data_IF_301655411704
#
_entry.id   IF_301655411704
#
_cell.length_a   1.000
_cell.length_b   1.000
_cell.length_c   1.000
_cell.angle_alpha   90.00
_cell.angle_beta   90.00
_cell.angle_gamma   90.00
#
_symmetry.space_group_name_H-M   'P 1'
#
loop_
_entity.id
_entity.type
_entity.pdbx_description
1 polymer ?
#
# COMPACT_ATOMS: atom_id res chain seq x y z
N UNK A 1 -30.43 -21.46 30.44
CA UNK A 1 -30.18 -20.07 30.69
C UNK A 1 -30.66 -19.03 30.22
N UNK A 2 -31.74 -18.36 30.32
CA UNK A 2 -31.83 -17.07 29.56
C UNK A 2 -30.84 -15.98 29.37
N UNK A 3 -30.47 -15.47 28.00
CA UNK A 3 -29.07 -14.62 28.20
C UNK A 3 -30.19 -12.98 28.44
N UNK A 4 -29.52 -12.49 29.74
CA UNK A 4 -30.11 -11.08 29.90
C UNK A 4 -29.51 -10.42 28.87
N UNK A 5 -30.42 -9.12 28.61
CA UNK A 5 -30.06 -8.25 27.28
C UNK A 5 -29.04 -7.25 27.23
N UNK A 6 -28.43 -7.14 28.75
CA UNK A 6 -26.82 -6.83 29.28
C UNK A 6 -26.05 -8.04 29.19
N UNK A 7 -26.12 -9.07 29.35
CA UNK A 7 -25.20 -10.02 28.91
C UNK A 7 -24.73 -9.90 27.25
N UNK A 8 -26.11 -9.71 26.42
CA UNK A 8 -25.55 -9.78 24.93
C UNK A 8 -25.01 -8.47 24.44
N UNK A 9 -25.18 -6.93 25.18
CA UNK A 9 -24.32 -5.91 25.10
C UNK A 9 -23.30 -6.32 24.95
N UNK A 10 -22.82 -6.54 26.56
CA UNK A 10 -21.37 -6.80 26.84
C UNK A 10 -20.50 -8.22 25.59
N UNK A 11 -21.81 -8.79 25.87
CA UNK A 11 -20.31 -9.94 24.18
C UNK A 11 -20.37 -9.58 23.10
N UNK A 12 -21.20 -8.66 22.83
CA UNK A 12 -21.00 -7.84 21.59
C UNK A 12 -20.40 -6.92 21.39
N UNK A 13 -19.95 -6.34 22.75
CA UNK A 13 -19.12 -5.36 22.69
C UNK A 13 -17.02 -5.94 22.66
N UNK A 14 -17.51 -7.05 22.93
CA UNK A 14 -16.04 -7.59 23.53
C UNK A 14 -15.85 -8.68 22.18
N UNK A 15 -17.21 -8.86 21.70
CA UNK A 15 -16.19 -9.36 20.16
C UNK A 15 -16.06 -7.95 19.12
N UNK A 16 -16.52 -6.59 19.32
CA UNK A 16 -16.27 -6.14 18.05
C UNK A 16 -14.62 -5.63 18.48
N UNK A 17 -14.63 -5.60 19.99
CA UNK A 17 -13.40 -5.24 20.19
C UNK A 17 -11.79 -6.20 19.99
N UNK A 18 -12.14 -6.94 19.87
CA UNK A 18 -11.59 -8.64 19.58
C UNK A 18 -11.36 -8.41 18.01
N UNK A 19 -12.71 -8.03 17.42
CA UNK A 19 -11.88 -8.18 15.13
C UNK A 19 -11.49 -6.85 15.13
N UNK A 20 -11.35 -5.43 16.19
CA UNK A 20 -10.89 -4.40 16.10
C UNK A 20 -9.51 -4.93 16.20
N UNK A 21 -8.41 -5.84 16.88
CA UNK A 21 -7.56 -5.25 17.36
C UNK A 21 -6.97 -7.09 16.41
N UNK A 22 -7.86 -7.95 15.89
CA UNK A 22 -7.37 -9.03 15.06
C UNK A 22 -7.48 -8.85 13.95
N UNK A 23 -8.27 -7.57 13.23
CA UNK A 23 -8.46 -7.39 11.90
C UNK A 23 -7.21 -6.95 10.74
N UNK A 24 -6.24 -6.81 11.73
CA UNK A 24 -4.53 -6.40 10.24
C UNK A 24 -4.19 -7.65 10.31
N UNK A 25 -4.03 -9.23 10.93
CA UNK A 25 -3.16 -9.99 11.09
C UNK A 25 -3.19 -10.98 9.89
N UNK A 26 -3.93 -10.83 9.08
CA UNK A 26 -4.74 -11.78 7.61
C UNK A 26 -4.35 -10.95 7.06
N UNK A 27 -4.28 -9.55 6.90
CA UNK A 27 -4.19 -8.58 5.51
C UNK A 27 -2.93 -8.60 4.92
N UNK A 28 -2.17 -9.67 4.37
CA UNK A 28 -1.07 -9.66 3.72
C UNK A 28 -1.44 -9.43 2.13
N UNK A 29 -0.70 -8.60 1.52
CA UNK A 29 -0.19 -8.20 -0.12
C UNK A 29 0.23 -10.19 -0.55
N UNK A 30 -0.52 -10.70 -1.13
CA UNK A 30 -0.43 -11.92 -1.66
C UNK A 30 0.26 -12.12 -2.89
N UNK A 31 0.09 -10.81 -3.71
CA UNK A 31 0.91 -10.63 -4.87
C UNK A 31 2.52 -10.73 -4.51
N UNK A 32 2.99 -10.22 -3.61
CA UNK A 32 3.95 -9.71 -3.37
C UNK A 32 5.30 -10.98 -3.54
N UNK A 33 4.79 -12.54 -2.63
CA UNK A 33 6.16 -13.24 -3.45
C UNK A 33 6.01 -14.27 -4.77
N UNK A 34 4.87 -13.81 -5.35
CA UNK A 34 4.67 -14.57 -7.00
C UNK A 34 5.51 -13.64 -7.39
N UNK A 35 5.36 -12.23 -7.62
CA UNK A 35 6.25 -11.39 -8.30
C UNK A 35 7.36 -11.60 -7.99
N UNK A 36 7.61 -11.38 -7.07
CA UNK A 36 8.97 -10.96 -6.18
C UNK A 36 9.92 -12.09 -6.84
N UNK A 37 9.34 -13.65 -7.01
CA UNK A 37 9.73 -14.57 -7.84
C UNK A 37 10.33 -14.66 -9.14
N UNK A 38 9.63 -13.66 -9.74
CA UNK A 38 9.54 -13.32 -11.50
C UNK A 38 10.91 -12.74 -11.34
N UNK A 39 10.61 -11.76 -11.06
CA UNK A 39 11.84 -10.47 -10.60
C UNK A 39 13.10 -10.46 -10.61
N UNK A 40 12.83 -12.06 -9.72
CA UNK A 40 14.52 -12.55 -9.08
C UNK A 40 15.01 -13.46 -10.61
N UNK A 41 14.23 -14.18 -11.06
CA UNK A 41 14.40 -14.66 -12.32
C UNK A 41 14.98 -13.96 -13.61
N UNK A 42 13.72 -12.52 -13.76
CA UNK A 42 14.08 -11.86 -14.73
C UNK A 42 15.98 -11.00 -14.58
N UNK A 43 16.08 -11.18 -13.01
CA UNK A 43 17.04 -10.64 -12.21
C UNK A 43 18.55 -11.12 -12.74
N UNK A 44 18.09 -12.27 -12.76
CA UNK A 44 18.81 -13.49 -13.07
C UNK A 44 19.49 -13.38 -14.74
N UNK A 45 18.66 -13.52 -15.30
CA UNK A 45 18.64 -13.13 -16.83
C UNK A 45 19.36 -12.32 -16.98
N UNK A 46 19.06 -11.13 -16.73
CA UNK A 46 19.65 -9.55 -16.91
C UNK A 46 21.08 -9.79 -16.71
N UNK A 47 21.54 -10.46 -15.74
CA UNK A 47 22.69 -10.31 -15.38
C UNK A 47 23.49 -11.61 -16.46
N UNK A 48 23.08 -12.54 -16.34
CA UNK A 48 23.88 -13.54 -17.31
C UNK A 48 23.67 -12.82 -18.90
N UNK A 49 22.87 -12.50 -19.55
CA UNK A 49 23.21 -11.72 -20.00
C UNK A 49 24.03 -10.36 -19.85
N UNK A 50 24.25 -9.66 -19.59
CA UNK A 50 25.47 -8.97 -19.50
C UNK A 50 26.16 -9.57 -18.88
N UNK A 51 27.16 -10.45 -18.36
CA UNK A 51 27.88 -11.09 -18.22
C UNK A 51 28.57 -11.40 -19.61
N UNK A 52 27.41 -12.40 -20.41
CA UNK A 52 28.02 -12.75 -21.98
C UNK A 52 28.31 -11.65 -22.91
N UNK A 53 27.17 -10.92 -23.29
CA UNK A 53 27.68 -9.30 -23.50
C UNK A 53 29.37 -8.69 -23.24
N UNK A 54 29.51 -8.53 -22.09
CA UNK A 54 31.03 -7.94 -21.66
C UNK A 54 31.91 -9.36 -21.71
N UNK A 55 32.05 -10.52 -21.87
CA UNK A 55 32.58 -11.35 -22.27
C UNK A 55 33.32 -11.29 -23.90
N UNK A 56 31.95 -11.15 -24.74
CA UNK A 56 32.51 -10.91 -26.05
C UNK A 56 32.99 -9.34 -25.71
N UNK A 57 32.41 -8.89 -25.73
CA UNK A 57 33.02 -7.06 -25.88
C UNK A 57 34.93 -7.08 -25.23
N UNK A 58 34.62 -7.93 -24.06
CA UNK A 58 36.61 -8.05 -23.76
C UNK A 58 37.45 -8.90 -25.01
N UNK A 59 37.00 -9.86 -25.67
CA UNK A 59 37.43 -10.73 -26.37
C UNK A 59 37.48 -9.58 -27.67
N UNK A 60 36.91 -8.87 -28.11
CA UNK A 60 37.09 -7.94 -29.42
C UNK A 60 38.04 -7.01 -29.02
N UNK A 61 38.01 -6.31 -27.75
CA UNK A 61 39.21 -5.43 -27.09
C UNK A 61 40.84 -6.16 -27.09
N UNK A 62 40.60 -6.82 -26.47
CA UNK A 62 42.02 -7.53 -26.40
C UNK A 62 42.63 -9.08 -27.06
N UNK A 63 41.58 -9.13 -27.74
CA UNK A 63 41.95 -10.32 -28.39
C UNK A 63 41.26 -10.21 -30.12
N UNK A 64 41.43 -9.39 -31.08
CA UNK A 64 40.31 -9.17 -32.18
C UNK A 64 40.71 -10.20 -33.33
N UNK A 65 41.59 -10.61 -33.32
CA UNK A 65 42.04 -11.52 -34.08
C UNK A 65 41.09 -12.85 -33.89
N UNK A 66 41.02 -13.32 -32.89
CA UNK A 66 40.20 -14.49 -32.62
C UNK A 66 38.68 -14.22 -32.85
N UNK A 67 38.57 -13.07 -31.77
CA UNK A 67 37.05 -12.30 -32.37
C UNK A 67 37.10 -12.13 -33.96
N UNK A 68 37.26 -11.74 -34.52
CA UNK A 68 36.94 -11.78 -36.09
C UNK A 68 36.84 -13.17 -36.56
N UNK A 69 38.32 -14.16 -35.91
CA UNK A 69 37.96 -15.59 -36.73
C UNK A 69 36.61 -16.54 -36.43
N UNK A 70 36.47 -15.83 -34.70
CA UNK A 70 35.04 -16.42 -34.62
C UNK A 70 33.66 -16.14 -35.19
N UNK A 71 33.87 -14.76 -35.58
CA UNK A 71 32.54 -14.14 -36.41
C UNK A 71 32.30 -14.40 -37.99
N UNK A 72 33.59 -15.03 -38.64
CA UNK A 72 33.72 -15.77 -40.28
C UNK A 72 33.20 -17.20 -40.11
N UNK A 73 33.66 -17.48 -38.99
CA UNK A 73 33.21 -18.89 -38.72
C UNK A 73 31.74 -19.11 -38.58
N UNK A 74 30.77 -17.61 -37.36
CA UNK A 74 29.21 -17.73 -37.14
C UNK A 74 28.32 -17.38 -38.82
N UNK A 75 29.55 -16.59 -39.40
CA UNK A 75 28.60 -16.07 -40.94
C UNK A 75 28.69 -17.01 -41.90
N UNK A 76 29.47 -18.16 -41.62
CA UNK A 76 29.44 -19.55 -42.78
C UNK A 76 28.46 -20.36 -42.11
N UNK A 77 27.95 -20.37 -40.84
CA UNK A 77 26.78 -20.99 -40.62
C UNK A 77 25.23 -20.32 -40.58
N UNK A 78 25.20 -18.86 -41.16
CA UNK A 78 23.81 -17.50 -41.39
C UNK A 78 23.83 -17.34 -39.58
N UNK A 79 25.45 -17.03 -38.82
CA UNK A 79 24.68 -16.33 -37.80
C UNK A 79 25.98 -15.31 -37.72
N UNK A 80 25.69 -14.44 -36.62
CA UNK A 80 26.41 -13.06 -36.46
C UNK A 80 27.26 -12.74 -35.32
N UNK A 81 27.95 -12.39 -34.90
CA UNK A 81 28.37 -12.41 -33.15
C UNK A 81 28.04 -10.61 -33.15
N UNK A 82 28.26 -10.03 -34.01
CA UNK A 82 27.20 -8.45 -33.83
C UNK A 82 26.07 -8.61 -33.46
N UNK A 83 25.44 -9.23 -34.21
CA UNK A 83 23.80 -9.74 -34.21
C UNK A 83 23.48 -10.49 -32.74
N UNK A 84 24.26 -11.13 -32.49
CA UNK A 84 23.92 -12.08 -31.05
C UNK A 84 24.19 -10.68 -29.82
N UNK A 85 25.55 -9.80 -29.98
CA UNK A 85 25.39 -8.95 -29.00
C UNK A 85 24.47 -7.58 -28.91
N UNK A 86 24.07 -7.49 -30.23
CA UNK A 86 23.01 -6.74 -30.34
C UNK A 86 21.48 -7.62 -29.72
N UNK A 87 21.10 -8.39 -29.95
CA UNK A 87 20.64 -9.43 -29.47
C UNK A 87 20.54 -9.49 -27.80
N UNK A 88 21.64 -9.56 -27.01
CA UNK A 88 21.21 -9.02 -25.27
C UNK A 88 21.19 -7.97 -25.31
N UNK A 89 21.54 -6.99 -25.62
CA UNK A 89 21.20 -5.50 -25.73
C UNK A 89 19.28 -5.35 -25.44
N UNK A 90 19.17 -5.96 -26.92
CA UNK A 90 17.89 -5.58 -26.86
C UNK A 90 16.76 -6.43 -25.88
N UNK A 91 17.15 -7.73 -25.10
CA UNK A 91 16.65 -8.78 -24.68
C UNK A 91 16.82 -7.89 -22.80
N UNK A 92 17.82 -7.27 -22.75
CA UNK A 92 18.26 -6.60 -21.51
C UNK A 92 17.56 -5.51 -21.25
N UNK A 93 16.87 -4.67 -22.42
CA UNK A 93 16.19 -3.34 -22.88
C UNK A 93 14.33 -3.90 -22.42
N UNK A 94 14.08 -5.40 -23.11
CA UNK A 94 12.82 -5.90 -22.43
C UNK A 94 12.60 -6.43 -21.19
N UNK A 95 13.84 -6.87 -20.45
CA UNK A 95 13.83 -7.80 -19.47
C UNK A 95 13.51 -6.29 -18.27
N UNK A 96 14.20 -5.10 -18.83
CA UNK A 96 14.15 -3.85 -17.59
C UNK A 96 12.83 -3.43 -17.89
N UNK A 97 12.20 -3.38 -19.21
CA UNK A 97 10.93 -2.70 -18.97
C UNK A 97 9.90 -3.72 -18.20
N UNK A 98 9.90 -5.23 -18.63
CA UNK A 98 8.95 -5.99 -17.87
C UNK A 98 9.23 -5.97 -16.27
N UNK A 99 10.61 -5.75 -15.48
CA UNK A 99 10.65 -5.38 -14.17
C UNK A 99 10.32 -4.28 -13.66
N UNK A 100 10.19 -3.63 -14.97
CA UNK A 100 9.26 -2.18 -14.44
C UNK A 100 7.73 -2.55 -14.23
N UNK A 101 6.78 -2.64 -15.09
CA UNK A 101 5.69 -3.19 -15.30
C UNK A 101 5.37 -4.07 -13.79
N UNK A 102 6.23 -4.77 -13.43
CA UNK A 102 5.90 -5.67 -12.30
C UNK A 102 5.91 -5.23 -11.36
N UNK A 103 7.00 -4.11 -10.87
CA UNK A 103 7.02 -3.30 -9.90
C UNK A 103 5.53 -2.48 -9.70
N UNK A 104 5.64 -1.73 -10.79
CA UNK A 104 4.02 -0.97 -11.09
C UNK A 104 2.83 -2.02 -10.93
N UNK A 105 2.59 -2.72 -11.25
CA UNK A 105 1.80 -3.80 -10.80
C UNK A 105 1.51 -4.22 -9.05
N UNK A 106 2.62 -4.22 -8.91
CA UNK A 106 2.58 -4.06 -7.08
C UNK A 106 2.30 -2.97 -6.34
N UNK A 107 2.85 -2.13 -6.79
CA UNK A 107 2.31 -0.55 -6.11
C UNK A 107 0.78 -0.60 -6.43
N UNK A 108 0.31 -0.68 -7.49
CA UNK A 108 -1.19 -0.42 -7.90
C UNK A 108 -2.02 -1.73 -6.93
N UNK A 109 -1.46 -2.82 -6.77
CA UNK A 109 -2.37 -3.70 -5.50
C UNK A 109 -1.96 -3.27 -4.53
N UNK A 110 -1.03 -2.99 -3.83
CA UNK A 110 -0.70 -2.26 -2.65
C UNK A 110 -1.49 -1.23 -2.38
N UNK A 111 -1.53 -0.41 -3.15
CA UNK A 111 -3.06 0.77 -2.99
C UNK A 111 -4.16 0.00 -3.12
N UNK A 112 -4.83 -0.75 -4.02
CA UNK A 112 -6.05 -1.39 -4.06
C UNK A 112 -5.94 -2.25 -2.54
N UNK A 113 -5.09 -3.03 -2.29
CA UNK A 113 -5.38 -3.84 -1.19
C UNK A 113 -5.66 -3.12 0.05
N UNK A 114 -5.10 -1.72 0.28
CA UNK A 114 -5.10 -0.58 0.77
C UNK A 114 -6.09 0.05 1.22
N UNK A 115 -6.94 0.05 0.00
CA UNK A 115 -8.27 0.68 0.11
C UNK A 115 -9.51 0.14 0.44
N UNK A 116 -9.18 -1.11 0.02
CA UNK A 116 -9.94 -1.94 0.15
C UNK A 116 -10.19 -2.49 2.03
N UNK A 117 -9.32 -2.67 2.80
CA UNK A 117 -9.00 -2.73 3.64
C UNK A 117 -9.68 -1.55 4.86
N UNK A 118 -9.34 -0.21 4.73
CA UNK A 118 -9.53 0.82 4.78
C UNK A 118 -11.49 0.45 4.74
N UNK A 119 -12.11 0.49 3.76
CA UNK A 119 -13.08 1.08 3.31
C UNK A 119 -13.68 -0.39 4.46
N UNK A 120 -13.30 -1.62 4.57
CA UNK A 120 -13.93 -2.36 5.44
C UNK A 120 -13.82 -2.05 6.64
N UNK A 121 -12.67 -1.76 7.45
CA UNK A 121 -12.75 -1.53 8.57
C UNK A 121 -13.62 -0.12 8.83
N UNK A 122 -13.76 0.89 8.25
CA UNK A 122 -14.37 1.90 9.12
C UNK A 122 -15.86 1.47 8.48
N UNK A 123 -16.38 0.93 7.94
CA UNK A 123 -17.78 -0.05 7.71
C UNK A 123 -18.14 -1.00 8.96
N UNK A 124 -16.65 -1.43 9.36
CA UNK A 124 -17.45 -2.47 10.20
C UNK A 124 -17.40 -1.89 11.67
N UNK A 125 -16.72 -0.99 11.56
CA UNK A 125 -16.41 -0.17 12.60
C UNK A 125 -17.49 0.79 13.82
N UNK A 126 -18.48 1.41 12.52
CA UNK A 126 -19.17 2.38 12.58
C UNK A 126 -20.91 2.27 12.02
N UNK A 127 -20.77 1.28 11.87
CA UNK A 127 -22.01 0.82 10.90
C UNK A 127 -23.05 1.82 10.19
N UNK A 128 -22.11 2.86 9.73
CA UNK A 128 -22.62 4.26 9.12
C UNK A 128 -23.51 4.19 7.36
N UNK A 129 -24.62 3.78 7.44
CA UNK A 129 -25.22 3.92 6.38
C UNK A 129 -24.91 4.80 5.17
N UNK A 130 -24.79 5.80 5.77
CA UNK A 130 -24.09 6.71 5.19
C UNK A 130 -22.46 7.82 4.50
N UNK A 131 -22.04 6.76 4.82
CA UNK A 131 -20.56 6.78 4.59
C UNK A 131 -20.09 5.67 3.27
N UNK A 132 -21.33 4.91 2.50
CA UNK A 132 -20.86 3.69 1.60
C UNK A 132 -21.02 4.68 0.28
N UNK A 133 -21.22 6.15 0.17
CA UNK A 133 -21.90 6.67 -1.03
C UNK A 133 -20.21 7.21 -1.50
N UNK A 134 -19.34 7.84 -1.05
CA UNK A 134 -18.11 8.33 -1.54
C UNK A 134 -16.24 7.67 -0.94
N UNK A 135 -16.39 6.82 -0.72
CA UNK A 135 -14.66 6.71 -0.57
C UNK A 135 -13.32 7.52 -1.07
N UNK A 136 -13.81 7.88 -1.75
CA UNK A 136 -12.29 9.19 -2.00
C UNK A 136 -11.74 9.57 -0.85
N UNK A 137 -10.56 9.66 -0.88
CA UNK A 137 -10.00 9.78 0.46
C UNK A 137 -10.25 11.30 0.74
N UNK A 138 -10.39 11.84 0.18
CA UNK A 138 -10.79 13.40 0.86
C UNK A 138 -11.71 12.90 1.74
N UNK A 139 -12.57 12.48 1.18
CA UNK A 139 -14.23 12.09 2.49
C UNK A 139 -13.52 10.97 3.29
N UNK A 140 -12.80 10.03 3.51
CA UNK A 140 -12.22 9.17 4.07
C UNK A 140 -11.92 10.08 5.56
N UNK A 141 -10.81 11.24 5.39
CA UNK A 141 -10.17 12.36 5.82
C UNK A 141 -11.29 13.14 6.94
N UNK A 142 -11.76 13.74 6.21
CA UNK A 142 -13.35 14.63 6.50
C UNK A 142 -14.27 13.68 7.23
N UNK A 143 -14.59 12.50 7.37
CA UNK A 143 -15.21 11.08 8.34
C UNK A 143 -14.64 11.01 9.26
N UNK A 144 -13.57 10.39 8.92
CA UNK A 144 -12.71 10.52 10.35
C UNK A 144 -12.48 11.86 11.13
N UNK A 145 -12.28 12.61 10.80
CA UNK A 145 -12.46 13.87 11.34
C UNK A 145 -13.31 14.55 12.02
N UNK A 146 -14.61 14.21 11.86
CA UNK A 146 -15.97 14.39 12.83
C UNK A 146 -16.05 12.93 13.68
N UNK A 147 -14.92 12.02 13.54
CA UNK A 147 -15.16 11.52 14.88
C UNK A 147 -13.48 11.09 15.35
N UNK A 148 -13.32 13.04 15.83
CA UNK A 148 -11.90 13.27 16.18
C UNK A 148 -10.50 12.53 15.96
N UNK A 149 -10.37 11.70 15.01
CA UNK A 149 -9.09 11.01 14.63
C UNK A 149 -8.71 11.76 13.22
N UNK A 150 -7.50 12.64 13.85
CA UNK A 150 -6.74 12.66 12.38
C UNK A 150 -6.02 11.98 11.84
N UNK A 151 -6.38 11.58 10.52
CA UNK A 151 -5.33 10.76 9.83
C UNK A 151 -4.29 11.37 9.41
N UNK A 152 -3.54 12.36 9.77
CA UNK A 152 -2.25 13.09 9.34
C UNK A 152 -1.45 12.49 10.45
N UNK A 153 -2.33 12.00 11.48
CA UNK A 153 -1.43 11.84 13.12
C UNK A 153 -1.07 10.23 13.12
N UNK A 154 -2.17 9.63 12.13
CA UNK A 154 -1.92 7.79 12.53
C UNK A 154 -0.72 7.59 11.76
N UNK A 155 0.17 6.55 11.95
CA UNK A 155 1.39 6.17 12.01
C UNK A 155 1.55 5.59 10.06
N UNK A 156 2.74 6.02 10.01
CA UNK A 156 2.63 5.92 8.43
C UNK A 156 1.86 6.28 7.19
N UNK A 157 1.47 7.01 8.15
CA UNK A 157 0.22 7.95 7.03
C UNK A 157 1.14 8.59 5.36
N UNK A 158 1.85 9.08 5.76
CA UNK A 158 3.27 9.95 4.86
C UNK A 158 3.56 8.68 4.16
N UNK A 159 3.86 7.63 4.18
CA UNK A 159 4.44 6.56 3.29
C UNK A 159 2.85 6.20 2.76
N UNK A 160 1.79 5.68 3.12
CA UNK A 160 0.90 5.57 2.29
C UNK A 160 0.22 6.55 1.53
N UNK A 161 0.50 7.98 1.74
CA UNK A 161 -0.11 8.92 1.08
C UNK A 161 1.22 8.94 -0.32
N UNK A 162 2.15 8.53 -0.39
CA UNK A 162 3.31 8.71 -0.97
C UNK A 162 3.00 7.23 -1.96
N UNK A 163 2.36 5.90 -1.56
CA UNK A 163 1.90 4.82 -2.49
C UNK A 163 0.55 5.51 -3.12
N UNK A 164 -0.52 6.10 -2.71
CA UNK A 164 -1.29 6.71 -3.40
C UNK A 164 -0.95 7.53 -4.78
N UNK A 165 0.33 8.75 -4.18
CA UNK A 165 0.71 9.71 -4.92
C UNK A 165 1.08 8.88 -6.25
N UNK A 166 1.77 7.57 -6.24
CA UNK A 166 2.61 7.22 -7.15
C UNK A 166 1.42 6.23 -7.85
N UNK A 167 0.75 5.20 -7.26
CA UNK A 167 -0.13 4.72 -7.71
C UNK A 167 -1.23 5.29 -8.45
N UNK A 168 -1.49 6.67 -8.27
CA UNK A 168 -2.18 7.52 -9.07
C UNK A 168 -1.24 8.06 -10.65
N UNK A 169 0.37 8.47 -10.52
CA UNK A 169 0.53 8.35 -11.40
C UNK A 169 1.05 7.70 -12.33
N UNK A 170 1.08 6.35 -11.87
CA UNK A 170 0.92 5.04 -12.89
C UNK A 170 -0.31 4.66 -13.71
N UNK A 171 -1.45 5.25 -13.26
CA UNK A 171 -2.32 5.10 -13.79
C UNK A 171 -2.77 5.83 -14.94
N UNK A 172 -1.91 7.17 -14.92
CA UNK A 172 -2.72 8.74 -15.65
C UNK A 172 -1.70 9.22 -16.23
N UNK A 173 -0.19 8.72 -16.25
CA UNK A 173 1.03 9.19 -16.90
C UNK A 173 1.33 8.39 -17.52
N UNK A 174 1.91 8.59 -19.07
CA UNK A 174 2.81 7.72 -19.65
C UNK A 174 4.02 8.17 -18.65
N UNK A 175 4.32 9.24 -18.41
CA UNK A 175 6.03 9.48 -18.07
C UNK A 175 6.04 9.81 -16.47
N UNK A 176 5.16 9.43 -15.56
CA UNK A 176 5.45 9.29 -14.04
C UNK A 176 6.66 9.72 -13.56
N UNK A 177 7.22 9.17 -13.99
CA UNK A 177 8.94 9.68 -13.55
C UNK A 177 9.51 11.31 -13.78
N UNK A 178 8.24 11.89 -14.58
CA UNK A 178 8.95 13.43 -15.13
C UNK A 178 7.88 14.27 -13.80
N UNK A 179 7.63 13.59 -13.36
CA UNK A 179 6.15 14.47 -12.33
C UNK A 179 7.36 15.01 -11.20
N UNK A 180 7.48 16.14 -11.16
CA UNK A 180 8.22 17.30 -10.04
C UNK A 180 7.82 17.36 -8.70
N UNK A 181 6.05 16.66 -9.02
CA UNK A 181 5.86 16.88 -7.23
C UNK A 181 6.22 15.49 -6.76
N UNK A 182 6.51 14.37 -7.28
CA UNK A 182 6.78 13.02 -7.34
C UNK A 182 8.27 13.45 -6.83
N UNK A 183 8.76 13.73 -7.55
CA UNK A 183 10.58 14.35 -6.97
C UNK A 183 10.63 14.56 -5.60
N UNK A 184 9.70 15.54 -5.56
CA UNK A 184 9.98 16.44 -4.51
C UNK A 184 9.28 15.75 -3.31
N UNK A 185 8.65 15.04 -2.86
CA UNK A 185 7.62 14.00 -2.30
C UNK A 185 8.08 12.62 -1.65
N UNK A 186 8.85 12.03 -2.54
CA UNK A 186 9.20 10.49 -2.58
C UNK A 186 11.02 10.86 -2.33
N UNK A 187 11.22 10.67 -1.34
CA UNK A 187 13.04 10.68 -1.04
C UNK A 187 13.98 10.15 -2.01
N UNK A 188 13.74 8.34 -2.69
CA UNK A 188 14.18 7.48 -3.73
C UNK A 188 14.34 8.65 -5.12
N UNK A 189 13.26 9.48 -5.05
CA UNK A 189 13.01 10.22 -6.75
C UNK A 189 13.99 11.48 -6.48
N UNK A 190 14.24 11.87 -5.42
CA UNK A 190 14.76 13.06 -5.83
C UNK A 190 16.59 13.08 -6.04
N UNK A 191 16.97 13.91 -7.03
CA UNK A 191 17.74 14.29 -8.15
C UNK A 191 18.61 13.68 -8.95
N UNK A 192 17.29 12.46 -9.04
CA UNK A 192 17.96 11.62 -9.77
C UNK A 192 17.44 11.33 -11.24
N UNK A 193 18.12 10.71 -11.54
CA UNK A 193 16.84 10.23 -13.20
C UNK A 193 16.07 8.54 -12.58
N UNK A 194 14.95 8.81 -12.86
CA UNK A 194 13.96 7.54 -12.33
C UNK A 194 14.33 6.46 -12.79
N UNK A 195 14.79 5.32 -12.16
CA UNK A 195 14.97 4.13 -12.51
C UNK A 195 14.40 3.07 -11.99
N UNK A 196 14.36 1.86 -12.47
CA UNK A 196 13.88 0.69 -11.94
C UNK A 196 14.00 0.17 -10.69
N UNK A 197 15.50 0.57 -10.56
CA UNK A 197 16.07 0.75 -8.66
C UNK A 197 15.51 1.54 -7.59
N UNK A 198 15.44 2.88 -8.51
CA UNK A 198 14.97 3.70 -7.33
C UNK A 198 13.21 3.32 -7.33
N UNK A 199 12.04 2.88 -8.02
CA UNK A 199 11.08 2.56 -7.92
C UNK A 199 10.75 1.02 -6.58
N UNK A 200 12.26 -0.01 -6.91
CA UNK A 200 12.00 -0.98 -5.98
C UNK A 200 12.70 -0.56 -4.46
N UNK A 201 13.41 0.08 -4.56
CA UNK A 201 13.60 0.74 -3.10
C UNK A 201 12.69 1.41 -2.48
N UNK A 202 11.80 2.37 -3.45
CA UNK A 202 10.78 2.90 -2.96
C UNK A 202 9.54 1.81 -2.37
N UNK A 203 9.16 0.66 -3.40
CA UNK A 203 8.39 -0.61 -3.14
C UNK A 203 8.28 -1.06 -1.72
N UNK A 204 10.23 -1.40 -1.17
CA UNK A 204 11.04 -1.72 -0.22
C UNK A 204 10.78 -1.50 1.06
N UNK A 205 10.76 0.11 1.21
CA UNK A 205 10.61 0.88 2.11
C UNK A 205 9.07 0.66 2.34
N UNK A 206 8.21 0.53 1.18
CA UNK A 206 6.49 1.40 1.79
C UNK A 206 6.21 0.00 2.07
N UNK A 207 6.26 -1.09 1.38
CA UNK A 207 5.24 -2.48 1.34
C UNK A 207 4.74 -3.04 2.74
N UNK A 208 5.42 -2.77 3.72
CA UNK A 208 4.42 -2.98 4.93
C UNK A 208 3.92 -1.63 5.90
N UNK A 209 3.84 -0.53 5.42
CA UNK A 209 3.32 0.38 5.64
C UNK A 209 2.13 0.61 6.34
N UNK A 210 1.19 0.54 4.84
CA UNK A 210 -0.01 0.46 4.64
C UNK A 210 -0.54 -0.81 6.07
N UNK A 211 -0.14 -1.52 6.36
CA UNK A 211 -0.53 -2.69 7.54
C UNK A 211 -0.60 -1.86 9.19
N UNK A 212 1.26 -1.13 9.26
CA UNK A 212 1.20 -0.73 10.06
C UNK A 212 0.14 0.67 9.97
N UNK A 213 -0.30 1.26 8.96
CA UNK A 213 -1.35 2.26 9.20
C UNK A 213 -2.39 1.90 9.83
N UNK A 214 -2.87 0.99 8.98
CA UNK A 214 -4.50 0.22 9.62
C UNK A 214 -4.26 -0.15 10.85
N UNK A 215 -2.96 -0.73 11.35
CA UNK A 215 -3.29 -1.24 12.90
C UNK A 215 -3.02 0.42 13.92
N UNK A 216 -2.51 1.01 13.28
CA UNK A 216 -3.06 2.27 14.36
C UNK A 216 -4.07 3.02 14.30
N UNK A 217 -4.56 3.28 12.95
CA UNK A 217 -6.22 3.62 12.74
C UNK A 217 -6.63 2.48 13.72
N UNK A 218 -6.86 1.08 13.59
CA UNK A 218 -7.28 0.53 14.69
C UNK A 218 -7.00 0.93 16.37
N UNK A 219 -6.44 1.12 16.55
CA UNK A 219 -6.25 1.83 17.95
C UNK A 219 -6.92 2.83 18.10
N UNK A 220 -7.06 4.08 17.19
CA UNK A 220 -7.40 5.01 17.42
C UNK A 220 -9.37 4.84 17.23
N UNK A 221 -9.74 4.27 15.88
CA UNK A 221 -10.99 3.53 16.05
C UNK A 221 -11.71 2.90 17.85
N UNK A 222 -10.38 2.06 18.51
CA UNK A 222 -11.23 1.58 20.00
C UNK A 222 -11.06 2.82 20.95
N UNK A 223 -9.96 3.79 20.61
CA UNK A 223 -9.91 4.99 21.72
C UNK A 223 -11.57 5.41 21.33
N UNK A 224 -11.84 5.66 20.39
CA UNK A 224 -13.06 6.38 20.00
C UNK A 224 -14.32 5.99 20.11
N UNK A 225 -14.32 4.04 20.44
CA UNK A 225 -15.40 3.54 20.30
C UNK A 225 -15.83 3.06 21.99
N UNK A 226 -14.53 3.15 22.47
CA UNK A 226 -14.48 2.00 23.81
C UNK A 226 -13.89 2.72 24.79
N UNK A 227 -13.26 3.64 24.50
CA UNK A 227 -12.34 4.31 25.80
C UNK A 227 -13.03 5.84 26.20
N UNK A 228 -13.96 5.68 27.45
CA UNK A 228 -14.71 7.24 27.88
C UNK A 228 -13.80 7.52 29.19
N UNK A 229 -13.11 8.46 28.80
CA UNK A 229 -12.94 9.38 29.96
C UNK A 229 -14.05 10.24 30.56
N UNK A 230 -13.63 10.59 32.06
CA UNK A 230 -14.72 11.19 32.34
C UNK A 230 -15.42 12.88 31.64
N UNK A 231 -14.31 13.24 31.09
CA UNK A 231 -14.25 14.44 30.01
C UNK A 231 -14.86 14.47 28.59
N UNK A 232 -14.61 12.81 28.45
CA UNK A 232 -15.81 12.56 26.95
C UNK A 232 -17.04 12.13 27.41
N UNK A 233 -17.56 11.60 28.63
CA UNK A 233 -18.93 11.22 29.46
C UNK A 233 -19.06 13.01 29.59
N UNK A 234 -18.11 13.48 29.98
CA UNK A 234 -18.86 14.36 30.73
C UNK A 234 -19.50 15.95 29.06
N UNK A 235 -18.60 16.06 27.76
CA UNK A 235 -19.01 16.57 26.57
C UNK A 235 -20.42 16.15 26.42
N UNK A 236 -20.31 14.74 26.41
CA UNK A 236 -21.37 13.69 25.84
C UNK A 236 -22.63 14.23 26.39
N UNK A 237 -22.91 14.48 27.67
CA UNK A 237 -23.50 14.81 28.44
C UNK A 237 -24.38 16.22 28.39
N UNK A 238 -23.44 17.04 28.39
CA UNK A 238 -24.01 18.53 28.10
C UNK A 238 -24.01 18.30 26.67
N UNK A 239 -23.82 17.77 25.54
CA UNK A 239 -24.56 17.95 24.44
C UNK A 239 -25.55 17.17 23.86
N UNK A 240 -25.89 16.27 25.10
CA UNK A 240 -27.08 15.72 24.97
C UNK A 240 -27.99 17.03 25.85
N UNK A 241 -27.74 17.27 26.81
CA UNK A 241 -28.64 18.30 27.55
C UNK A 241 -28.62 19.31 27.18
N UNK A 242 -28.29 19.87 26.63
CA UNK A 242 -28.49 21.02 25.76
C UNK A 242 -30.16 20.98 24.68
N UNK A 243 -29.85 19.90 24.34
CA UNK A 243 -30.73 19.23 23.61
C UNK A 243 -32.33 18.00 23.93
N UNK A 244 -32.41 18.10 25.00
CA UNK A 244 -33.41 17.80 25.51
C UNK A 244 -33.92 17.95 27.02
N UNK A 245 -35.22 17.79 26.49
CA UNK A 245 -35.81 18.06 28.36
C UNK A 245 -35.54 17.77 29.62
N UNK A 246 -36.38 17.71 31.10
CA UNK A 246 -36.46 17.04 31.71
C UNK A 246 -36.79 15.62 31.41
N UNK A 247 -37.49 15.52 30.74
CA UNK A 247 -38.82 14.07 31.04
C UNK A 247 -38.26 12.92 30.00
N UNK A 248 -37.18 13.97 28.82
CA UNK A 248 -36.77 13.00 27.61
C UNK A 248 -35.24 12.33 27.89
N UNK A 249 -34.75 13.46 28.99
CA UNK A 249 -33.27 13.14 29.65
C UNK A 249 -33.48 11.59 30.66
N UNK A 250 -35.01 11.69 31.59
CA UNK A 250 -35.22 10.51 32.74
C UNK A 250 -36.00 9.34 32.11
N UNK A 251 -36.02 9.63 30.40
CA UNK A 251 -36.28 8.45 29.66
C UNK A 251 -34.87 7.46 29.32
N UNK A 252 -33.79 8.25 29.02
CA UNK A 252 -32.89 8.32 28.31
C UNK A 252 -31.98 7.16 29.53
N UNK A 253 -31.92 7.81 30.52
CA UNK A 253 -31.34 7.00 32.16
C UNK A 253 -31.72 6.12 32.20
N UNK A 254 -33.43 5.92 31.77
CA UNK A 254 -33.80 4.64 32.45
C UNK A 254 -33.86 3.17 31.32
N UNK A 255 -33.00 3.73 30.08
CA UNK A 255 -32.44 3.34 28.98
C UNK A 255 -31.47 2.60 29.49
N UNK A 256 -30.22 3.30 29.54
CA UNK A 256 -29.23 3.23 29.92
C UNK A 256 -29.42 1.88 30.97
N UNK A 257 -29.98 2.13 32.08
CA UNK A 257 -29.71 1.10 33.57
C UNK A 257 -30.22 -0.18 32.85
N UNK A 258 -31.35 -0.28 32.07
CA UNK A 258 -32.21 -1.62 30.82
C UNK A 258 -30.66 -2.17 30.81
N UNK A 259 -29.90 -1.34 30.25
CA UNK A 259 -28.57 -1.99 29.21
C UNK A 259 -27.53 -2.16 30.61
N UNK A 260 -27.32 -2.03 31.36
CA UNK A 260 -26.13 -2.52 32.55
C UNK A 260 -26.90 -2.85 34.10
#
# INVERSE_FOLDING_TARGET
>A
MERTKSNLIHEKREMNKMSLDSYVLDKHNVLDNPIDKIIDDLGKKLKNNWKEHDEWRKMEQENPEKYNNLNEIAEQTGHSLEQQLYGYYIENVYIEEEITALLEVKIIYAFKHFEINLKKLIKAAYDDKNFDKNYKWESIRQYLSLKNIEIKNIKNYTEVNQLREINNAIKHSENYFENNDLKNKIPEFKNKEPSIRELYKFYKRIKKCPNVFLQSLCSKIYEDLYDFTEDKIEELADSIAIRMDFKEAKILIEKLKENY
#
